data_IF_481319728079
#
_entry.id   IF_481319728079
#
_cell.length_a   1.000
_cell.length_b   1.000
_cell.length_c   1.000
_cell.angle_alpha   90.00
_cell.angle_beta   90.00
_cell.angle_gamma   90.00
#
_symmetry.space_group_name_H-M   'P 1'
#
loop_
_entity.id
_entity.type
_entity.pdbx_description
1 polymer ?
#
# COMPACT_ATOMS: atom_id res chain seq x y z
N UNK A 1 -22.92 -21.07 42.50
CA UNK A 1 -24.30 -20.31 42.95
C UNK A 1 -23.83 -18.95 43.16
N UNK A 2 -24.30 -17.22 43.54
CA UNK A 2 -25.34 -17.98 43.19
C UNK A 2 -25.89 -16.61 41.91
N UNK A 3 -26.77 -16.62 41.12
CA UNK A 3 -27.69 -15.86 40.01
C UNK A 3 -28.83 -15.26 41.55
N UNK A 4 -28.48 -13.87 41.52
CA UNK A 4 -29.64 -13.13 42.74
C UNK A 4 -30.01 -11.31 41.96
N UNK A 5 -29.72 -11.42 40.87
CA UNK A 5 -30.66 -9.80 40.35
C UNK A 5 -31.39 -9.83 39.45
N UNK A 6 -32.03 -11.03 38.47
CA UNK A 6 -33.07 -11.62 37.57
C UNK A 6 -33.99 -11.38 38.38
N UNK A 7 -34.90 -10.97 39.12
CA UNK A 7 -36.05 -10.89 39.50
C UNK A 7 -36.28 -9.85 40.86
N UNK A 8 -36.44 -8.60 40.46
CA UNK A 8 -36.65 -7.67 41.88
C UNK A 8 -36.84 -6.11 40.44
N UNK A 9 -36.44 -6.06 39.55
CA UNK A 9 -37.39 -5.16 38.68
C UNK A 9 -38.60 -5.82 37.59
N UNK A 10 -38.99 -7.19 37.74
CA UNK A 10 -40.23 -7.76 36.92
C UNK A 10 -41.49 -7.03 37.98
N UNK A 11 -40.90 -6.49 38.75
CA UNK A 11 -42.90 -6.40 39.96
C UNK A 11 -43.37 -4.92 40.42
N UNK A 12 -42.99 -3.99 39.43
CA UNK A 12 -43.06 -2.61 40.20
C UNK A 12 -44.21 -2.09 38.81
N UNK A 13 -44.00 -2.41 37.64
CA UNK A 13 -45.13 -1.89 36.49
C UNK A 13 -46.26 -2.65 35.69
N UNK A 14 -46.86 -3.97 36.75
CA UNK A 14 -47.70 -4.63 36.71
C UNK A 14 -49.02 -3.91 37.44
N UNK A 15 -48.87 -2.85 38.33
CA UNK A 15 -50.14 -2.34 38.17
C UNK A 15 -50.66 -0.68 37.92
N UNK A 16 -50.15 -1.09 36.48
CA UNK A 16 -50.79 0.08 35.39
C UNK A 16 -51.47 -1.07 34.71
N UNK A 17 -52.93 -1.16 34.36
CA UNK A 17 -53.48 -2.49 33.04
C UNK A 17 -53.86 -0.96 32.30
N UNK A 18 -52.62 -0.64 31.67
CA UNK A 18 -53.07 0.28 30.45
C UNK A 18 -52.45 -0.31 29.51
N UNK A 19 -53.23 -0.76 28.60
CA UNK A 19 -53.58 -0.55 26.99
C UNK A 19 -51.82 -0.81 26.14
N UNK A 20 -51.58 -1.58 25.64
CA UNK A 20 -50.04 -1.06 25.15
C UNK A 20 -49.93 0.10 24.49
N UNK A 21 -48.83 1.36 25.36
CA UNK A 21 -49.06 2.43 25.14
C UNK A 21 -48.31 3.30 24.21
N UNK A 22 -49.38 3.16 22.77
CA UNK A 22 -48.63 3.78 21.30
C UNK A 22 -47.52 4.58 21.81
N UNK A 23 -46.16 4.71 21.30
CA UNK A 23 -45.34 5.62 21.26
C UNK A 23 -45.34 6.96 20.99
N UNK A 24 -44.94 7.72 21.90
CA UNK A 24 -45.11 9.14 21.76
C UNK A 24 -43.41 9.39 21.07
N UNK A 25 -43.41 10.86 19.62
CA UNK A 25 -42.69 10.61 19.08
C UNK A 25 -41.32 11.07 20.29
N UNK A 26 -41.51 12.32 21.69
CA UNK A 26 -40.54 12.48 22.48
C UNK A 26 -40.06 10.86 23.30
N UNK A 27 -40.94 9.55 23.82
CA UNK A 27 -40.76 8.22 24.11
C UNK A 27 -39.43 7.79 23.11
N UNK A 28 -39.77 7.77 21.73
CA UNK A 28 -38.58 6.98 20.91
C UNK A 28 -36.81 8.02 20.56
N UNK A 29 -37.14 9.54 21.19
CA UNK A 29 -36.18 10.17 20.94
C UNK A 29 -35.27 10.24 22.35
N UNK A 30 -36.34 9.84 23.38
CA UNK A 30 -35.18 9.21 24.66
C UNK A 30 -34.72 8.40 24.85
N UNK A 31 -35.61 7.21 24.06
CA UNK A 31 -34.89 5.71 24.04
C UNK A 31 -33.71 6.20 23.18
N UNK A 32 -33.34 6.58 22.14
CA UNK A 32 -32.34 6.73 21.36
C UNK A 32 -31.65 7.29 21.91
N UNK A 33 -31.60 8.14 22.90
CA UNK A 33 -30.67 8.80 23.12
C UNK A 33 -29.97 8.63 24.56
N UNK A 34 -30.84 7.99 25.32
CA UNK A 34 -30.43 7.39 26.74
C UNK A 34 -29.81 5.76 26.41
N UNK A 35 -28.74 5.76 26.54
CA UNK A 35 -27.75 4.49 25.92
C UNK A 35 -28.38 2.88 26.72
N UNK A 36 -29.70 2.44 27.07
CA UNK A 36 -30.45 1.86 27.72
C UNK A 36 -31.02 0.33 26.89
N UNK A 37 -30.86 0.99 25.48
CA UNK A 37 -31.62 -0.05 24.74
C UNK A 37 -30.76 -0.59 23.42
N UNK A 38 -31.12 -1.62 22.57
CA UNK A 38 -30.22 -1.88 21.72
C UNK A 38 -31.12 -1.64 20.81
N UNK A 39 -30.96 -0.64 19.49
CA UNK A 39 -31.55 -0.63 17.99
C UNK A 39 -32.42 -2.10 17.77
N UNK A 40 -31.85 -2.81 18.19
CA UNK A 40 -32.63 -4.13 17.82
C UNK A 40 -34.13 -4.71 18.62
N UNK A 41 -33.97 -4.07 19.82
CA UNK A 41 -35.08 -4.22 20.55
C UNK A 41 -35.85 -3.21 21.03
N UNK A 42 -35.30 -1.92 20.20
CA UNK A 42 -35.97 -0.76 20.03
C UNK A 42 -37.01 -0.95 18.83
N UNK A 43 -37.03 -1.50 17.95
CA UNK A 43 -37.48 -1.95 16.85
C UNK A 43 -38.73 -2.56 16.93
N UNK A 44 -38.13 -3.82 17.69
CA UNK A 44 -39.41 -4.44 18.12
C UNK A 44 -40.45 -3.92 18.91
N UNK A 45 -39.74 -3.21 19.51
CA UNK A 45 -41.06 -2.39 20.82
C UNK A 45 -42.03 -1.46 19.91
N UNK A 46 -41.47 -0.96 19.14
CA UNK A 46 -42.20 -0.35 17.69
C UNK A 46 -43.66 -0.88 16.70
N UNK A 47 -42.66 -2.36 16.32
CA UNK A 47 -43.49 -2.75 15.88
C UNK A 47 -44.64 -4.21 16.81
N UNK A 48 -44.60 -3.90 17.62
CA UNK A 48 -45.67 -3.87 18.89
C UNK A 48 -46.50 -3.38 19.12
N UNK A 49 -46.17 -1.64 19.76
CA UNK A 49 -47.23 -1.12 20.13
C UNK A 49 -47.61 0.31 19.40
N UNK A 50 -46.78 -0.03 17.97
CA UNK A 50 -47.00 1.48 16.87
C UNK A 50 -46.96 2.88 17.49
N UNK A 51 -47.43 4.03 16.49
CA UNK A 51 -46.81 4.78 17.24
C UNK A 51 -48.06 5.89 17.33
N UNK A 52 -47.99 6.84 18.18
CA UNK A 52 -49.18 7.56 18.52
C UNK A 52 -49.31 8.70 17.26
N UNK A 53 -48.31 9.32 16.45
CA UNK A 53 -48.16 10.48 15.77
C UNK A 53 -48.02 9.64 13.85
N UNK A 54 -48.04 10.17 12.79
CA UNK A 54 -47.83 10.00 11.83
C UNK A 54 -46.45 10.92 11.23
N UNK A 55 -44.75 9.16 10.93
CA UNK A 55 -43.86 10.09 10.66
C UNK A 55 -43.52 11.01 9.13
N UNK A 56 -43.60 12.06 9.42
CA UNK A 56 -43.26 12.66 8.40
C UNK A 56 -41.55 12.98 7.64
N UNK A 57 -41.23 13.00 6.77
CA UNK A 57 -39.88 12.29 5.78
C UNK A 57 -38.97 13.25 6.98
N UNK A 58 -38.90 14.50 7.41
CA UNK A 58 -38.45 15.26 8.80
C UNK A 58 -38.26 14.37 9.60
N UNK A 59 -39.34 13.91 10.31
CA UNK A 59 -39.03 13.03 11.40
C UNK A 59 -38.44 12.15 11.45
N UNK A 60 -37.99 11.45 10.33
CA UNK A 60 -37.25 9.77 9.64
C UNK A 60 -35.47 10.42 9.81
N UNK A 61 -35.63 11.95 9.21
CA UNK A 61 -33.94 12.07 9.27
C UNK A 61 -33.74 12.73 10.83
N UNK A 62 -34.09 13.27 11.49
CA UNK A 62 -34.04 13.27 12.98
C UNK A 62 -33.67 12.04 13.63
N UNK A 63 -34.77 10.77 13.31
CA UNK A 63 -33.97 9.61 13.75
C UNK A 63 -33.14 8.97 13.72
N UNK A 64 -32.37 9.55 12.34
CA UNK A 64 -31.16 9.14 11.36
C UNK A 64 -30.31 9.57 12.23
N UNK A 65 -30.31 10.87 12.49
CA UNK A 65 -29.06 11.80 13.07
C UNK A 65 -29.09 11.45 14.67
N UNK A 66 -29.89 10.72 15.32
CA UNK A 66 -29.84 10.57 16.39
C UNK A 66 -29.68 9.08 16.74
N UNK A 67 -29.28 7.85 15.68
CA UNK A 67 -28.50 7.10 15.89
C UNK A 67 -29.63 5.64 15.20
N UNK A 68 -31.04 5.85 14.65
CA UNK A 68 -31.63 5.08 14.18
C UNK A 68 -31.40 4.20 13.43
N UNK A 69 -31.14 3.28 13.03
CA UNK A 69 -30.29 2.35 11.76
C UNK A 69 -31.87 1.77 10.79
N UNK A 70 -31.32 1.03 10.19
CA UNK A 70 -32.17 0.61 9.14
C UNK A 70 -33.31 -0.19 9.70
N UNK A 71 -33.30 -1.01 10.55
CA UNK A 71 -34.32 -1.93 11.28
C UNK A 71 -35.71 -0.99 11.62
N UNK A 72 -35.11 -0.47 12.66
CA UNK A 72 -35.92 0.66 13.55
C UNK A 72 -36.71 1.46 12.39
N UNK A 73 -36.47 2.47 11.52
CA UNK A 73 -37.18 3.07 10.39
C UNK A 73 -38.23 1.96 9.98
N UNK A 74 -37.42 0.73 9.13
CA UNK A 74 -38.41 0.01 8.82
C UNK A 74 -39.90 0.00 9.19
N UNK A 75 -39.64 -0.52 10.68
CA UNK A 75 -40.60 -0.62 11.80
C UNK A 75 -41.69 0.46 12.60
N UNK A 76 -40.94 1.74 11.83
CA UNK A 76 -41.63 2.94 11.92
C UNK A 76 -42.86 3.33 10.25
N UNK A 77 -41.96 2.61 9.41
CA UNK A 77 -42.70 2.89 8.38
C UNK A 77 -43.66 1.83 8.14
N UNK A 78 -43.60 0.80 8.74
CA UNK A 78 -45.36 -0.39 8.53
C UNK A 78 -46.17 -0.12 9.40
N UNK A 79 -45.56 0.66 10.99
CA UNK A 79 -46.83 0.89 11.34
C UNK A 79 -47.43 2.43 11.08
N UNK A 80 -46.92 2.69 10.24
CA UNK A 80 -47.53 4.41 9.58
C UNK A 80 -48.16 3.88 8.39
N UNK A 81 -48.14 2.65 7.54
CA UNK A 81 -48.99 2.17 6.69
C UNK A 81 -50.34 1.07 7.61
N UNK A 82 -49.91 0.59 8.24
CA UNK A 82 -50.98 -0.01 9.35
C UNK A 82 -51.95 0.66 9.83
N UNK A 83 -51.85 2.23 9.76
CA UNK A 83 -52.93 3.22 10.60
C UNK A 83 -53.18 4.22 9.25
N UNK A 84 -52.90 4.08 8.34
CA UNK A 84 -53.60 4.58 6.75
C UNK A 84 -55.01 3.99 6.85
N UNK A 85 -55.74 4.97 6.47
CA UNK A 85 -57.60 4.36 6.22
C UNK A 85 -57.31 4.05 4.82
N UNK A 86 -58.08 3.09 4.88
CA UNK A 86 -58.48 1.96 4.00
C UNK A 86 -59.27 2.83 3.04
N UNK A 87 -58.60 3.46 1.45
CA UNK A 87 -59.58 4.14 0.88
C UNK A 87 -60.51 2.83 0.51
N UNK A 88 -61.91 3.27 0.32
CA UNK A 88 -63.52 2.49 0.04
C UNK A 88 -63.68 2.67 -1.55
N UNK A 89 -63.15 1.59 -2.32
CA UNK A 89 -63.50 1.70 -3.59
C UNK A 89 -64.95 1.67 -3.29
N UNK A 90 -65.94 3.28 -3.99
CA UNK A 90 -66.86 3.26 -3.76
C UNK A 90 -67.42 2.71 -5.51
N UNK A 91 -68.50 2.03 -5.27
CA UNK A 91 -69.33 1.27 -6.27
C UNK A 91 -70.63 2.41 -6.68
N UNK A 92 -70.73 2.67 -7.75
CA UNK A 92 -71.79 3.57 -8.60
C UNK A 92 -72.63 2.31 -9.21
N UNK A 93 -73.92 1.75 -8.73
CA UNK A 93 -74.96 0.99 -9.40
C UNK A 93 -75.66 1.25 -10.26
N UNK A 94 -75.99 0.19 -10.78
CA UNK A 94 -76.73 -0.45 -12.15
C UNK A 94 -77.85 0.11 -12.39
N UNK A 95 -78.15 1.03 -13.19
CA UNK A 95 -79.90 0.81 -13.81
C UNK A 95 -79.40 0.48 -15.05
N UNK A 96 -80.58 -0.97 -15.67
CA UNK A 96 -80.66 -1.37 -16.59
C UNK A 96 -81.62 -0.36 -17.58
N UNK A 97 -80.98 -0.46 -18.71
CA UNK A 97 -81.39 0.28 -19.91
C UNK A 97 -81.31 -0.11 -20.81
N UNK A 98 -82.26 -0.47 -21.89
CA UNK A 98 -82.37 -1.39 -22.76
C UNK A 98 -81.62 -1.35 -24.06
N UNK A 99 -80.42 -2.36 -24.66
CA UNK A 99 -79.57 -2.21 -25.75
C UNK A 99 -80.98 -1.61 -27.06
N UNK A 100 -80.40 -0.72 -27.81
CA UNK A 100 -80.86 -0.84 -29.32
C UNK A 100 -79.03 -1.09 -29.94
N UNK A 101 -79.01 -1.99 -31.15
CA UNK A 101 -77.76 -2.36 -31.75
C UNK A 101 -77.52 -0.88 -32.34
N UNK A 102 -76.08 -0.35 -31.74
CA UNK A 102 -75.60 0.63 -32.93
C UNK A 102 -73.99 -0.22 -33.00
N UNK A 103 -73.53 0.51 -34.12
CA UNK A 103 -72.64 -0.01 -35.26
C UNK A 103 -70.96 -0.48 -34.28
N UNK A 104 -70.35 -1.56 -35.11
CA UNK A 104 -68.63 -2.01 -34.66
C UNK A 104 -67.95 -0.67 -34.60
N UNK A 105 -67.96 -0.13 -32.90
CA UNK A 105 -66.57 0.78 -32.60
C UNK A 105 -65.26 0.45 -33.53
N UNK A 106 -64.95 2.14 -33.66
CA UNK A 106 -63.67 2.03 -34.23
C UNK A 106 -62.38 1.74 -33.20
N UNK A 107 -61.38 0.61 -33.53
CA UNK A 107 -60.19 0.26 -32.78
C UNK A 107 -59.59 0.98 -31.83
N UNK A 108 -59.47 0.65 -30.54
CA UNK A 108 -58.48 1.60 -29.89
C UNK A 108 -57.29 1.88 -30.47
N UNK A 109 -56.53 3.02 -30.46
CA UNK A 109 -55.65 3.58 -30.42
C UNK A 109 -54.42 2.52 -29.78
N UNK A 110 -53.13 2.32 -30.62
CA UNK A 110 -52.18 1.28 -29.92
C UNK A 110 -51.62 1.99 -28.40
N UNK A 111 -51.78 1.09 -27.75
CA UNK A 111 -51.29 1.81 -26.38
C UNK A 111 -49.63 2.68 -26.54
N UNK A 112 -49.98 3.86 -25.77
CA UNK A 112 -48.80 4.51 -25.99
C UNK A 112 -47.81 3.38 -25.03
N UNK A 113 -46.77 3.25 -25.31
CA UNK A 113 -45.58 2.70 -24.99
C UNK A 113 -45.30 3.60 -23.54
N UNK A 114 -45.19 2.48 -22.58
CA UNK A 114 -44.31 3.38 -21.34
C UNK A 114 -43.11 4.07 -21.18
N UNK A 115 -43.15 5.28 -20.87
CA UNK A 115 -42.11 5.80 -21.12
C UNK A 115 -41.18 4.97 -20.36
N UNK A 116 -39.54 5.23 -21.13
CA UNK A 116 -38.28 4.25 -20.73
C UNK A 116 -37.90 5.14 -19.52
N UNK A 117 -37.79 3.99 -18.66
CA UNK A 117 -37.31 3.97 -17.29
C UNK A 117 -35.90 4.47 -17.50
N UNK A 118 -35.11 6.09 -17.52
CA UNK A 118 -34.45 5.85 -17.30
C UNK A 118 -33.80 4.95 -16.20
N UNK A 119 -32.90 3.90 -15.84
CA UNK A 119 -32.56 3.48 -14.73
C UNK A 119 -30.68 3.91 -14.41
N UNK A 120 -31.16 4.78 -13.22
CA UNK A 120 -29.96 5.43 -12.57
C UNK A 120 -29.26 4.29 -11.78
N UNK A 121 -28.06 3.42 -12.58
CA UNK A 121 -27.36 2.72 -12.40
C UNK A 121 -26.16 3.40 -11.49
N UNK A 122 -26.00 2.88 -10.04
CA UNK A 122 -24.86 3.49 -9.91
C UNK A 122 -23.64 2.50 -10.38
N UNK A 123 -22.93 3.01 -10.94
CA UNK A 123 -21.59 2.20 -10.99
C UNK A 123 -20.80 2.47 -10.16
N UNK A 124 -21.12 1.03 -10.13
CA UNK A 124 -19.68 1.00 -8.47
C UNK A 124 -18.47 1.21 -9.48
N UNK A 125 -17.64 2.00 -10.19
CA UNK A 125 -16.40 1.69 -10.82
C UNK A 125 -15.70 0.74 -9.88
N UNK A 126 -15.40 -0.54 -10.50
CA UNK A 126 -14.12 -1.27 -9.77
C UNK A 126 -13.11 -1.32 -10.46
N UNK A 127 -12.15 -1.20 -9.84
CA UNK A 127 -10.61 -1.27 -10.68
C UNK A 127 -10.22 -2.33 -11.02
N UNK A 128 -9.84 -2.84 -12.65
CA UNK A 128 -9.97 -3.85 -12.79
C UNK A 128 -8.02 -4.52 -12.45
N UNK A 129 -8.09 -5.35 -11.72
CA UNK A 129 -6.74 -5.89 -11.42
C UNK A 129 -5.92 -6.29 -12.61
N UNK A 130 -6.47 -6.64 -13.89
CA UNK A 130 -5.97 -7.31 -14.71
C UNK A 130 -5.66 -6.08 -16.11
N UNK A 131 -6.56 -5.38 -16.13
CA UNK A 131 -6.34 -3.86 -16.92
C UNK A 131 -5.85 -2.97 -16.65
N UNK A 132 -5.46 -2.72 -14.66
CA UNK A 132 -4.47 -1.90 -14.65
C UNK A 132 -3.65 -2.02 -13.77
N UNK A 133 -1.92 -0.86 -14.21
CA UNK A 133 -1.02 -1.13 -13.55
C UNK A 133 0.22 -0.37 -14.37
N UNK A 134 1.46 -1.02 -14.30
CA UNK A 134 2.57 -0.25 -15.08
C UNK A 134 2.57 0.16 -16.51
N UNK A 135 2.02 0.85 -17.06
CA UNK A 135 2.63 1.31 -18.36
C UNK A 135 3.32 1.91 -19.09
N UNK A 136 4.46 2.83 -18.36
CA UNK A 136 5.79 3.29 -18.70
C UNK A 136 6.53 3.60 -17.12
N UNK A 137 7.62 3.93 -17.78
CA UNK A 137 8.85 3.85 -16.91
C UNK A 137 9.58 2.69 -15.89
N UNK A 138 8.89 1.26 -16.06
CA UNK A 138 9.53 0.27 -15.81
C UNK A 138 10.28 0.03 -16.85
N UNK A 139 11.69 -0.68 -16.24
CA UNK A 139 13.33 -1.73 -16.97
C UNK A 139 13.71 -0.27 -17.02
N UNK A 140 13.93 0.80 -16.57
CA UNK A 140 14.78 1.60 -16.10
C UNK A 140 16.09 1.24 -15.51
N UNK A 141 17.21 1.99 -15.72
CA UNK A 141 18.46 1.67 -14.65
C UNK A 141 18.86 2.98 -14.81
N UNK A 142 19.72 3.17 -13.10
CA UNK A 142 19.94 4.11 -12.76
C UNK A 142 21.33 3.32 -11.83
N UNK A 143 22.11 4.36 -11.38
CA UNK A 143 23.21 3.89 -10.06
C UNK A 143 22.11 4.58 -8.89
N UNK A 144 22.83 4.08 -7.74
CA UNK A 144 22.61 4.31 -6.57
C UNK A 144 22.53 5.66 -6.51
N UNK A 145 21.02 6.09 -5.69
CA UNK A 145 20.72 7.59 -5.34
C UNK A 145 20.68 8.55 -6.49
N UNK A 146 20.07 7.95 -7.43
CA UNK A 146 20.34 8.45 -8.80
C UNK A 146 18.30 8.46 -8.68
N UNK A 147 17.81 9.94 -9.71
CA UNK A 147 16.24 10.25 -10.10
C UNK A 147 16.50 9.04 -11.29
N UNK A 148 15.33 8.64 -11.59
CA UNK A 148 15.34 7.84 -12.88
C UNK A 148 14.44 8.83 -13.94
N UNK A 149 15.48 8.94 -15.10
CA UNK A 149 14.70 9.97 -16.05
C UNK A 149 13.50 10.03 -16.59
N UNK A 150 13.03 9.02 -16.77
CA UNK A 150 11.27 9.23 -17.09
C UNK A 150 10.68 8.69 -15.81
N UNK A 151 9.45 9.33 -15.52
CA UNK A 151 8.73 9.50 -14.77
C UNK A 151 7.86 7.80 -14.69
N UNK A 152 7.67 7.55 -13.54
CA UNK A 152 6.74 6.10 -13.51
C UNK A 152 5.70 6.14 -14.08
N UNK A 153 4.94 5.38 -14.70
CA UNK A 153 3.19 5.79 -14.93
C UNK A 153 2.60 4.72 -14.68
N UNK A 154 1.74 4.41 -13.90
CA UNK A 154 0.63 3.52 -13.58
C UNK A 154 -0.81 3.67 -14.18
N UNK A 155 -1.61 3.01 -14.67
CA UNK A 155 -2.61 3.29 -15.47
C UNK A 155 -3.99 2.51 -14.79
N UNK A 156 -5.02 3.33 -14.50
CA UNK A 156 -6.17 2.44 -13.79
C UNK A 156 -7.05 2.58 -14.66
N UNK A 157 -7.83 1.40 -15.07
CA UNK A 157 -8.54 1.15 -16.02
C UNK A 157 -9.90 0.14 -15.23
N UNK A 158 -11.14 -0.21 -15.52
CA UNK A 158 -12.60 -0.35 -15.00
C UNK A 158 -12.17 -2.02 -15.91
N UNK A 159 -13.13 -3.17 -15.77
CA UNK A 159 -13.05 -4.15 -16.34
C UNK A 159 -14.11 -4.10 -17.66
N UNK A 160 -14.32 -2.99 -18.06
CA UNK A 160 -14.60 -2.71 -19.44
C UNK A 160 -13.75 -2.03 -20.34
N UNK A 161 -12.73 -1.79 -19.72
CA UNK A 161 -11.30 -0.57 -19.95
C UNK A 161 -11.28 0.68 -20.03
N UNK A 162 -12.23 1.50 -19.70
CA UNK A 162 -12.67 2.90 -18.91
C UNK A 162 -12.20 3.20 -18.53
N UNK A 163 -10.79 4.44 -18.78
CA UNK A 163 -9.91 5.06 -18.08
C UNK A 163 -10.63 5.51 -16.44
N UNK A 164 -10.05 4.98 -15.52
CA UNK A 164 -10.42 5.92 -14.48
C UNK A 164 -9.65 6.99 -13.69
N UNK A 165 -10.48 8.55 -14.17
CA UNK A 165 -10.07 9.58 -13.02
C UNK A 165 -10.15 9.50 -11.70
N UNK A 166 -9.41 10.82 -11.23
CA UNK A 166 -9.19 10.74 -10.01
C UNK A 166 -9.47 9.70 -8.75
N UNK A 167 -8.67 8.91 -9.08
CA UNK A 167 -8.74 7.44 -8.44
C UNK A 167 -7.09 7.92 -7.95
N UNK A 168 -6.96 7.51 -6.33
CA UNK A 168 -6.00 8.20 -5.36
C UNK A 168 -4.98 6.65 -5.63
N UNK A 169 -3.73 6.54 -6.26
CA UNK A 169 -2.76 5.49 -6.61
C UNK A 169 -1.58 6.06 -5.34
N UNK A 170 -1.43 5.01 -4.34
CA UNK A 170 -0.18 4.94 -3.30
C UNK A 170 0.49 4.34 -3.96
N UNK A 171 2.27 4.95 -3.86
CA UNK A 171 3.34 4.46 -4.13
C UNK A 171 4.20 4.35 -2.92
N UNK A 172 4.65 2.72 -2.95
CA UNK A 172 5.64 2.50 -1.91
C UNK A 172 7.05 1.83 -2.57
N UNK A 173 8.16 2.11 -2.01
CA UNK A 173 9.72 2.17 -2.52
C UNK A 173 10.35 1.24 -1.81
N UNK A 174 10.58 0.10 -2.47
CA UNK A 174 11.58 -0.64 -1.49
C UNK A 174 12.98 -0.38 -2.22
N UNK A 175 14.33 -0.22 -1.53
CA UNK A 175 15.43 0.68 -2.46
C UNK A 175 15.09 1.59 -3.23
N UNK A 176 14.31 2.35 -2.79
CA UNK A 176 13.56 3.42 -3.78
C UNK A 176 12.89 4.36 -2.67
N UNK A 177 13.25 6.00 -3.33
CA UNK A 177 11.66 6.74 -2.41
C UNK A 177 11.06 7.06 -3.96
N UNK A 178 9.83 7.90 -3.43
CA UNK A 178 8.88 8.08 -4.52
C UNK A 178 8.01 9.20 -4.50
N UNK A 179 8.39 10.57 -5.18
CA UNK A 179 7.57 11.76 -4.93
C UNK A 179 7.16 11.68 -6.10
N UNK A 180 5.51 12.17 -6.10
CA UNK A 180 4.61 12.55 -4.98
C UNK A 180 4.18 10.64 -4.04
N UNK A 181 4.20 10.29 -3.35
CA UNK A 181 4.11 9.28 -2.63
C UNK A 181 2.77 9.21 -2.67
N UNK A 182 1.70 9.65 -3.19
CA UNK A 182 0.24 9.15 -4.02
C UNK A 182 -0.30 10.77 -4.54
N UNK A 183 -1.00 9.94 -5.63
CA UNK A 183 -1.20 11.17 -6.72
C UNK A 183 -2.42 10.47 -7.18
N UNK A 184 -3.53 11.56 -7.76
CA UNK A 184 -4.37 11.16 -8.23
C UNK A 184 -4.45 10.86 -9.68
N UNK A 185 -5.27 10.09 -10.54
CA UNK A 185 -5.18 9.45 -12.16
C UNK A 185 -5.95 10.84 -12.59
N UNK A 186 -5.18 11.29 -13.78
CA UNK A 186 -5.31 12.05 -14.77
C UNK A 186 -6.89 11.65 -15.24
N UNK A 187 -7.60 12.40 -16.44
CA UNK A 187 -8.73 11.90 -17.26
C UNK A 187 -8.43 10.92 -18.30
N UNK A 188 -7.30 10.70 -18.30
CA UNK A 188 -6.71 9.45 -19.08
C UNK A 188 -6.68 7.88 -18.25
N UNK A 189 -6.63 7.73 -17.27
CA UNK A 189 -6.54 7.30 -15.91
C UNK A 189 -5.08 6.85 -15.29
N UNK A 190 -4.36 7.74 -15.71
CA UNK A 190 -2.95 8.32 -15.30
C UNK A 190 -2.23 8.61 -14.08
N UNK A 191 -1.36 7.90 -13.20
CA UNK A 191 -0.97 8.51 -12.46
C UNK A 191 0.46 8.76 -12.30
N UNK A 192 1.37 9.70 -12.46
CA UNK A 192 2.74 10.29 -12.92
C UNK A 192 3.65 10.14 -11.25
N UNK A 193 4.80 9.38 -11.37
CA UNK A 193 5.71 9.82 -9.83
C UNK A 193 6.99 9.44 -10.98
N UNK A 194 7.73 10.39 -9.84
CA UNK A 194 9.30 10.08 -9.90
C UNK A 194 9.33 9.37 -9.15
N UNK A 195 10.88 8.74 -9.47
CA UNK A 195 11.67 7.70 -8.13
C UNK A 195 13.23 7.70 -8.55
N UNK A 196 13.16 8.12 -7.36
CA UNK A 196 14.95 8.10 -6.75
C UNK A 196 15.16 6.84 -6.29
N UNK A 197 16.12 6.11 -6.69
CA UNK A 197 16.90 5.03 -6.64
C UNK A 197 17.69 4.89 -5.00
N UNK A 198 17.17 4.12 -4.25
CA UNK A 198 17.88 4.12 -3.20
C UNK A 198 19.67 3.76 -3.27
N UNK A 199 20.01 3.40 -1.98
CA UNK A 199 21.64 3.65 -1.77
C UNK A 199 22.23 2.33 -2.12
N UNK A 200 21.54 0.67 -2.36
CA UNK A 200 22.05 -0.16 -2.26
C UNK A 200 21.88 -0.88 -3.95
N UNK A 201 22.82 -1.12 -4.17
CA UNK A 201 23.34 -1.95 -5.27
C UNK A 201 22.60 -2.80 -5.86
N UNK A 202 21.81 -3.85 -6.79
CA UNK A 202 20.92 -4.71 -6.69
C UNK A 202 19.41 -4.30 -7.56
N UNK A 203 18.28 -4.85 -6.90
CA UNK A 203 16.64 -4.62 -7.09
C UNK A 203 16.54 -3.17 -6.53
N UNK A 204 15.59 -2.51 -6.78
CA UNK A 204 14.85 -1.37 -6.56
C UNK A 204 13.20 -2.02 -7.01
N UNK A 205 12.36 -1.67 -6.06
CA UNK A 205 10.87 -2.05 -6.33
C UNK A 205 10.13 -1.12 -6.14
N UNK A 206 9.22 -0.32 -6.71
CA UNK A 206 8.31 0.00 -6.57
C UNK A 206 6.67 -0.29 -6.87
N UNK A 207 5.81 -0.62 -5.42
CA UNK A 207 4.82 -1.31 -5.79
C UNK A 207 3.92 0.49 -5.88
N UNK A 208 3.06 0.10 -6.81
CA UNK A 208 1.73 0.83 -6.91
C UNK A 208 0.36 0.33 -6.55
N UNK A 209 -0.27 0.93 -5.17
CA UNK A 209 -1.94 0.17 -4.96
C UNK A 209 -2.87 1.53 -5.60
N UNK A 210 -4.15 0.84 -5.10
CA UNK A 210 -5.43 1.67 -5.97
C UNK A 210 -6.20 0.97 -5.31
N UNK A 211 -7.34 0.58 -3.70
CA UNK A 211 -8.01 0.45 -3.70
C UNK A 211 -7.07 -0.99 -3.46
N UNK A 212 -8.09 -2.33 -3.98
CA UNK A 212 -7.73 -3.85 -3.09
C UNK A 212 -6.72 -4.31 -4.47
N UNK A 213 -6.51 -3.56 -5.40
CA UNK A 213 -5.26 -4.34 -6.41
C UNK A 213 -3.93 -3.17 -6.28
N UNK A 214 -3.00 -4.47 -6.36
CA UNK A 214 -1.88 -4.27 -6.61
C UNK A 214 -0.50 -4.46 -7.32
N UNK A 215 0.24 -3.37 -7.70
CA UNK A 215 1.07 -4.08 -8.75
C UNK A 215 2.60 -3.60 -8.47
N UNK A 216 3.49 -4.36 -9.02
CA UNK A 216 4.91 -3.94 -8.43
C UNK A 216 5.98 -3.82 -10.10
N UNK A 217 7.05 -3.44 -9.63
CA UNK A 217 7.53 -2.70 -10.97
C UNK A 217 9.33 -2.93 -10.51
N UNK A 218 10.35 -3.68 -11.21
CA UNK A 218 11.52 -3.69 -10.39
C UNK A 218 12.11 -3.28 -11.15
N UNK A 219 13.68 -2.46 -10.74
CA UNK A 219 14.49 -1.22 -11.31
C UNK A 219 16.31 -2.32 -10.83
N UNK A 220 17.17 -2.33 -11.69
CA UNK A 220 18.37 -2.43 -11.38
C UNK A 220 19.04 -1.49 -10.94
N UNK A 221 19.35 -1.47 -10.05
CA UNK A 221 19.86 -0.28 -9.38
C UNK A 221 22.07 -0.53 -9.81
N UNK A 222 22.85 0.27 -10.41
CA UNK A 222 24.23 0.25 -10.58
C UNK A 222 24.52 0.53 -9.70
N UNK A 223 26.25 0.29 -9.01
CA UNK A 223 26.81 0.78 -8.20
C UNK A 223 27.27 1.88 -8.77
N UNK A 224 27.37 2.80 -7.60
CA UNK A 224 28.10 4.99 -8.07
C UNK A 224 30.06 4.55 -9.01
N UNK A 225 30.17 5.33 -9.18
CA UNK A 225 31.64 5.82 -9.61
C UNK A 225 32.32 5.19 -7.96
N UNK A 226 33.29 4.25 -8.39
CA UNK A 226 34.48 4.28 -7.11
C UNK A 226 34.81 5.41 -6.73
N UNK A 227 34.74 5.41 -5.46
CA UNK A 227 35.02 6.51 -4.47
C UNK A 227 36.11 5.86 -3.34
N UNK A 228 36.26 4.56 -3.25
CA UNK A 228 37.64 3.97 -2.73
C UNK A 228 37.84 2.77 -3.10
N UNK A 229 39.35 2.34 -2.61
CA UNK A 229 39.99 1.16 -2.73
C UNK A 229 40.03 0.43 -1.19
N UNK A 230 39.47 -1.05 -1.36
CA UNK A 230 39.36 -1.38 0.30
C UNK A 230 40.52 -2.67 -0.11
N UNK A 231 41.33 -2.34 0.80
CA UNK A 231 42.44 -3.49 0.60
C UNK A 231 42.23 -4.65 1.96
N UNK A 232 42.06 -5.86 1.94
CA UNK A 232 41.56 -6.42 2.77
C UNK A 232 42.68 -7.52 2.52
N UNK A 233 42.78 -8.18 3.40
CA UNK A 233 44.04 -9.07 4.07
C UNK A 233 43.44 -10.62 4.94
N UNK A 234 43.09 -11.50 4.17
CA UNK A 234 42.15 -12.47 4.86
C UNK A 234 40.95 -11.70 5.33
N UNK A 235 40.21 -12.48 6.14
CA UNK A 235 39.17 -11.53 6.89
C UNK A 235 39.10 -9.82 6.87
N UNK A 236 40.26 -9.22 7.55
CA UNK A 236 40.14 -8.17 7.81
C UNK A 236 40.46 -6.79 6.94
N UNK A 237 39.93 -5.28 7.02
CA UNK A 237 40.26 -4.93 6.07
C UNK A 237 41.88 -3.89 6.61
N UNK A 238 42.85 -3.70 5.48
CA UNK A 238 44.02 -3.26 6.12
C UNK A 238 43.94 -1.58 5.69
N UNK A 239 44.22 -0.27 6.30
CA UNK A 239 43.91 0.59 5.78
C UNK A 239 45.52 1.77 6.88
N UNK A 240 46.25 2.06 5.72
CA UNK A 240 47.44 2.62 6.50
C UNK A 240 48.64 1.71 6.94
N UNK A 241 48.34 0.94 7.92
CA UNK A 241 49.80 -0.14 8.17
C UNK A 241 49.32 -1.37 8.15
N UNK A 242 50.32 -2.32 8.24
CA UNK A 242 49.74 -3.72 8.56
C UNK A 242 51.02 -4.29 8.31
N UNK A 243 51.39 -5.40 9.27
CA UNK A 243 52.69 -6.53 9.37
C UNK A 243 52.39 -7.23 8.33
N UNK A 244 53.28 -8.33 7.76
CA UNK A 244 53.48 -9.84 7.46
C UNK A 244 54.54 -10.49 7.33
N UNK A 245 54.07 -11.64 7.87
CA UNK A 245 55.35 -12.27 9.01
C UNK A 245 56.26 -12.94 7.48
N UNK A 246 58.01 -12.76 7.65
CA UNK A 246 58.69 -12.99 6.91
C UNK A 246 58.68 -14.92 6.52
N UNK A 247 58.99 -15.36 5.58
CA UNK A 247 58.59 -16.43 4.68
C UNK A 247 57.06 -16.93 4.56
N UNK A 248 56.31 -15.59 4.41
CA UNK A 248 54.80 -16.04 4.39
C UNK A 248 54.39 -15.43 2.75
N UNK A 249 53.88 -15.88 2.01
CA UNK A 249 53.18 -15.63 0.88
C UNK A 249 52.17 -15.16 1.29
N UNK A 250 51.69 -13.95 0.99
CA UNK A 250 50.69 -13.32 1.49
C UNK A 250 49.54 -12.73 0.30
N UNK A 251 48.39 -12.91 -0.46
CA UNK A 251 47.23 -12.36 -1.04
C UNK A 251 46.34 -11.61 -0.37
N UNK A 252 46.48 -10.21 -1.06
CA UNK A 252 45.67 -8.83 -0.16
C UNK A 252 44.44 -9.27 -1.53
N UNK A 253 43.14 -9.04 -1.22
CA UNK A 253 42.20 -8.56 -1.63
C UNK A 253 41.68 -7.00 -1.99
N UNK A 254 41.71 -7.18 -2.78
CA UNK A 254 41.22 -5.61 -3.60
C UNK A 254 40.08 -5.17 -3.88
N UNK A 255 39.37 -4.33 -3.63
CA UNK A 255 37.95 -4.25 -4.19
C UNK A 255 37.99 -2.73 -4.32
N UNK A 256 37.02 -2.55 -5.51
CA UNK A 256 36.84 -0.99 -5.40
C UNK A 256 35.03 -0.88 -4.55
N UNK A 257 34.85 0.38 -4.20
CA UNK A 257 33.58 0.42 -3.77
C UNK A 257 32.90 2.45 -3.80
N UNK A 258 32.08 2.37 -3.94
CA UNK A 258 31.14 3.35 -4.25
C UNK A 258 31.38 4.45 -2.81
N UNK A 259 30.88 5.59 -3.13
CA UNK A 259 30.14 6.53 -1.97
C UNK A 259 29.58 5.86 -0.79
N UNK A 260 28.88 4.38 -1.27
CA UNK A 260 27.61 4.17 -0.22
C UNK A 260 28.40 3.19 0.04
N UNK A 261 29.70 2.39 -0.12
CA UNK A 261 30.54 1.47 0.07
C UNK A 261 29.49 0.25 -0.22
N UNK A 262 28.84 0.25 -2.02
CA UNK A 262 28.84 -1.20 -2.69
C UNK A 262 29.75 -1.53 -3.47
N UNK A 263 29.99 -2.32 -3.60
CA UNK A 263 31.11 -3.15 -4.59
C UNK A 263 30.87 -2.59 -5.77
N UNK A 264 31.56 -1.79 -6.36
CA UNK A 264 31.75 -1.31 -7.89
C UNK A 264 32.55 -2.53 -8.53
N UNK A 265 32.66 -1.85 -9.97
CA UNK A 265 33.83 -2.63 -10.42
C UNK A 265 34.81 -2.36 -10.60
N UNK A 266 36.28 -3.91 -10.34
CA UNK A 266 37.47 -3.45 -10.39
C UNK A 266 38.02 -3.05 -11.66
N UNK A 267 38.76 -1.81 -11.95
CA UNK A 267 39.63 -1.63 -13.43
C UNK A 267 40.94 -1.45 -13.20
N UNK A 268 42.20 -1.95 -13.61
CA UNK A 268 42.75 -1.83 -14.34
C UNK A 268 44.18 -1.74 -12.75
N UNK A 269 43.89 -2.78 -11.82
CA UNK A 269 44.70 -3.52 -10.54
C UNK A 269 45.95 -3.43 -11.27
N UNK A 270 46.82 -2.32 -10.49
CA UNK A 270 48.12 -2.67 -10.22
C UNK A 270 48.54 -2.52 -8.53
N UNK A 271 49.68 -3.20 -8.44
CA UNK A 271 51.00 -2.93 -7.15
C UNK A 271 51.99 -2.72 -7.76
N UNK A 272 52.61 -1.54 -6.69
CA UNK A 272 54.03 -1.05 -6.55
C UNK A 272 54.68 -1.06 -5.58
N UNK A 273 55.57 -1.56 -5.16
CA UNK A 273 56.39 -1.74 -4.24
C UNK A 273 57.24 -0.35 -3.47
N UNK A 274 58.09 0.39 -2.98
CA UNK A 274 58.80 1.48 -2.97
C UNK A 274 60.23 0.74 -2.82
N UNK A 275 60.16 -0.38 -1.97
CA UNK A 275 61.59 -0.92 -1.70
C UNK A 275 61.63 -3.06 -1.92
N UNK A 276 61.42 -3.08 -3.13
CA UNK A 276 61.37 -4.24 -3.85
C UNK A 276 62.44 -5.15 -2.65
N UNK A 277 63.31 -5.17 -2.49
CA UNK A 277 64.39 -5.88 -1.24
C UNK A 277 63.97 -6.46 0.22
N UNK A 278 62.51 -5.72 0.26
CA UNK A 278 62.03 -5.81 1.70
C UNK A 278 60.74 -6.82 1.24
N UNK A 279 59.92 -6.90 0.27
CA UNK A 279 59.13 -7.11 0.02
C UNK A 279 58.87 -7.27 -1.60
N UNK A 280 58.29 -8.05 -2.15
CA UNK A 280 57.96 -8.05 -4.07
C UNK A 280 56.33 -8.05 -4.00
N UNK A 281 55.76 -7.90 -5.45
CA UNK A 281 54.42 -7.66 -5.62
C UNK A 281 55.14 -9.42 -6.46
N UNK A 282 54.39 -10.50 -6.32
CA UNK A 282 54.85 -12.02 -7.33
C UNK A 282 53.77 -11.52 -8.72
N UNK A 283 52.37 -11.42 -7.97
CA UNK A 283 51.15 -11.63 -9.11
C UNK A 283 50.36 -10.87 -8.60
N UNK A 284 49.80 -9.62 -9.49
CA UNK A 284 48.14 -9.03 -9.61
C UNK A 284 47.60 -9.89 -10.80
N UNK A 285 46.72 -10.23 -9.96
CA UNK A 285 45.14 -10.96 -10.65
C UNK A 285 43.80 -10.50 -10.05
N UNK A 286 43.23 -10.13 -11.86
CA UNK A 286 41.95 -9.31 -11.39
C UNK A 286 40.63 -10.13 -11.80
N UNK A 287 39.68 -10.07 -11.24
CA UNK A 287 38.56 -10.32 -12.03
C UNK A 287 37.56 -9.13 -12.17
N UNK A 288 36.04 -9.60 -12.21
CA UNK A 288 35.27 -8.18 -12.83
C UNK A 288 34.46 -6.66 -11.43
N UNK A 289 35.00 -7.65 -10.11
CA UNK A 289 34.45 -7.19 -8.48
C UNK A 289 35.41 -7.19 -7.83
N UNK A 290 37.08 -7.36 -8.08
CA UNK A 290 37.57 -7.97 -7.02
C UNK A 290 39.16 -8.00 -7.60
N UNK A 291 40.32 -8.10 -7.04
CA UNK A 291 41.50 -8.41 -7.80
C UNK A 291 42.11 -8.89 -6.20
N UNK A 292 43.19 -9.75 -6.71
CA UNK A 292 43.86 -10.25 -5.94
C UNK A 292 45.66 -9.74 -5.78
N UNK A 293 46.50 -9.45 -5.40
CA UNK A 293 47.85 -8.68 -5.03
C UNK A 293 48.69 -9.42 -4.29
N UNK A 294 49.05 -10.77 -4.60
CA UNK A 294 50.25 -11.47 -4.12
C UNK A 294 51.52 -11.23 -4.02
N UNK A 295 51.81 -10.71 -2.29
CA UNK A 295 53.30 -10.53 -2.08
C UNK A 295 54.16 -11.57 -1.41
N UNK A 296 55.16 -11.47 -1.58
CA UNK A 296 56.31 -12.45 -1.01
C UNK A 296 57.47 -11.10 -0.12
N UNK A 297 57.36 -11.23 1.19
CA UNK A 297 58.38 -10.82 1.78
C UNK A 297 59.62 -11.82 1.68
N UNK A 298 60.71 -10.67 1.23
CA UNK A 298 62.19 -11.09 1.42
C UNK A 298 63.26 -10.98 2.65
N UNK A 299 62.96 -9.64 3.17
CA UNK A 299 63.96 -9.13 4.14
C UNK A 299 63.12 -8.32 4.90
N UNK A 300 63.51 -8.38 6.09
CA UNK A 300 63.05 -7.67 7.70
C UNK A 300 63.27 -5.94 7.23
N UNK A 301 61.91 -5.34 7.28
CA UNK A 301 61.74 -3.97 7.22
C UNK A 301 60.69 -3.13 6.77
N UNK A 302 60.53 -1.89 7.07
CA UNK A 302 59.27 -1.35 6.55
C UNK A 302 59.27 -0.47 4.81
N UNK A 303 58.34 -0.64 4.21
CA UNK A 303 58.84 0.12 2.97
C UNK A 303 56.71 0.16 2.60
N UNK A 304 57.00 0.76 1.71
CA UNK A 304 55.56 1.17 1.34
C UNK A 304 54.86 0.40 -0.32
N UNK A 305 53.55 0.29 -0.05
CA UNK A 305 52.99 -0.36 -1.09
C UNK A 305 52.03 0.50 -1.94
N UNK A 306 52.01 0.66 -2.88
CA UNK A 306 51.20 1.65 -4.07
C UNK A 306 50.42 0.84 -4.36
N UNK A 307 48.99 0.54 -4.00
CA UNK A 307 47.67 -0.36 -5.11
C UNK A 307 46.98 0.68 -5.66
N UNK A 308 46.50 0.58 -7.21
CA UNK A 308 46.11 1.50 -7.92
C UNK A 308 45.30 0.94 -9.13
N UNK A 309 44.13 1.50 -8.78
CA UNK A 309 42.67 1.36 -9.62
C UNK A 309 41.57 1.98 -9.46
N UNK A 310 40.42 1.67 -10.33
CA UNK A 310 39.83 2.62 -10.83
C UNK A 310 40.54 4.08 -11.46
N UNK A 311 41.85 4.73 -11.37
CA UNK A 311 42.29 5.80 -11.35
C UNK A 311 42.69 6.34 -9.72
N UNK A 312 42.07 5.47 -9.17
CA UNK A 312 42.53 5.76 -7.50
C UNK A 312 44.15 5.34 -7.26
N UNK A 313 43.95 5.19 -6.18
CA UNK A 313 45.95 5.39 -5.48
C UNK A 313 45.80 5.05 -3.79
N UNK A 314 46.30 4.18 -3.59
CA UNK A 314 45.87 3.45 -2.12
C UNK A 314 47.63 3.35 -1.53
N UNK A 315 47.86 3.96 -0.45
CA UNK A 315 49.15 3.67 0.31
C UNK A 315 49.00 3.10 1.54
N UNK A 316 50.06 2.04 1.20
CA UNK A 316 50.12 1.17 2.45
C UNK A 316 51.56 0.89 3.01
N UNK A 317 51.20 1.05 4.52
CA UNK A 317 52.87 0.97 4.78
C UNK A 317 52.95 -0.53 5.36
N UNK A 318 53.76 -0.96 4.76
CA UNK A 318 53.83 -2.46 5.10
C UNK A 318 55.09 -2.92 6.23
N UNK A 319 54.93 -3.68 7.58
CA UNK A 319 55.99 -3.86 7.90
C UNK A 319 56.60 -5.50 7.67
N UNK A 320 57.46 -5.80 7.75
CA UNK A 320 57.96 -6.99 7.96
C UNK A 320 59.11 -7.10 8.90
N UNK A 321 58.35 -7.72 10.19
CA UNK A 321 59.71 -8.51 11.66
C UNK A 321 60.21 -9.30 10.81
N UNK A 322 61.45 -8.97 11.84
CA UNK A 322 62.28 -9.96 11.96
C UNK A 322 62.46 -11.31 12.29
N UNK A 323 62.72 -12.84 11.61
CA UNK A 323 62.66 -13.91 11.85
C UNK A 323 62.18 -14.21 12.99
N UNK A 324 62.87 -13.82 13.88
CA UNK A 324 62.94 -14.37 15.53
C UNK A 324 61.52 -13.62 15.67
N UNK A 325 60.80 -13.06 15.89
CA UNK A 325 59.26 -12.93 16.43
C UNK A 325 58.31 -14.04 16.14
N UNK A 326 57.95 -14.67 17.24
CA UNK A 326 56.94 -15.61 17.74
C UNK A 326 55.74 -14.88 17.50
N UNK A 327 54.71 -15.66 16.58
CA UNK A 327 53.19 -15.73 16.24
C UNK A 327 52.21 -15.55 14.94
N UNK A 328 51.32 -15.69 15.33
CA UNK A 328 50.38 -14.72 14.63
C UNK A 328 50.16 -13.52 13.40
N UNK A 329 51.06 -12.78 13.09
CA UNK A 329 51.18 -11.90 12.54
C UNK A 329 51.00 -11.62 11.19
N UNK A 330 49.62 -12.44 10.52
CA UNK A 330 49.58 -11.13 9.00
C UNK A 330 48.50 -10.55 9.08
N UNK A 331 48.28 -9.25 8.97
CA UNK A 331 47.23 -8.20 8.89
C UNK A 331 47.09 -7.67 10.04
N UNK A 332 47.89 -7.75 11.16
CA UNK A 332 47.30 -7.08 12.28
C UNK A 332 48.09 -5.80 12.32
#
# INVERSE_FOLDING_TARGET
MPPALSAFLALLLALQGGSPASLRKTDLVRLLSGAGMSPVDLSQLVRRNCLTFQPTERDRNDLRMLGADASLLAAVDECARRKAPRRTASGAATRAATRPPSAPAPAPPPAAEPPAVFQVQRIIVTVSAERSGFVAGGGQRGSVGTQLPRALVFEARDSAGAPLPGQAVTFTGINASIQPAAVATDDAGRARVGVMLGQRVGSATVIGSIGVVEKQVAFNVAAGPAAQLVVMCGGSSVSGHFAIRPDSVIALRVSAQDAFANPTPLLGLRAAVADARIFRVLAVAQDSTAGTVTLKPDQAGTTSLAVIANGMRQYLTVTVPPKAAPGKLDCR
#
